data_IF_989373591684
#
_entry.id   IF_989373591684
#
_cell.length_a   1.000
_cell.length_b   1.000
_cell.length_c   1.000
_cell.angle_alpha   90.00
_cell.angle_beta   90.00
_cell.angle_gamma   90.00
#
_symmetry.space_group_name_H-M   'P 1'
#
loop_
_entity.id
_entity.type
_entity.pdbx_description
1 polymer ?
#
# COMPACT_ATOMS: atom_id res chain seq x y z
N UNK A 1 12.25 -77.14 5.52
CA UNK A 1 12.19 -75.55 4.97
C UNK A 1 11.41 -75.06 5.83
N UNK A 2 12.01 -74.13 7.05
CA UNK A 2 11.46 -73.51 7.84
C UNK A 2 10.87 -72.15 7.26
N UNK A 3 10.39 -71.24 7.06
CA UNK A 3 9.82 -70.10 6.38
C UNK A 3 9.88 -68.98 8.16
N UNK A 4 10.77 -68.52 7.95
CA UNK A 4 10.94 -67.31 8.82
C UNK A 4 10.04 -66.16 8.97
N UNK A 5 9.98 -65.72 10.55
CA UNK A 5 8.61 -65.03 10.89
C UNK A 5 8.89 -63.71 10.15
N UNK A 6 7.88 -62.95 9.68
CA UNK A 6 8.27 -61.30 8.83
C UNK A 6 8.12 -60.66 10.05
N UNK A 7 9.22 -60.25 10.42
CA UNK A 7 9.29 -58.67 11.70
C UNK A 7 8.53 -57.64 11.40
N UNK A 8 7.03 -57.33 11.63
CA UNK A 8 5.88 -56.56 11.84
C UNK A 8 6.31 -55.44 12.43
N UNK A 9 7.45 -55.38 13.25
CA UNK A 9 8.14 -54.01 13.91
C UNK A 9 8.24 -52.97 12.49
N UNK A 10 9.47 -53.42 11.37
CA UNK A 10 9.56 -52.61 10.64
C UNK A 10 9.01 -52.33 9.73
N UNK A 11 7.85 -53.24 9.31
CA UNK A 11 6.70 -52.51 8.65
C UNK A 11 5.86 -51.28 9.19
N UNK A 12 5.82 -51.71 10.75
CA UNK A 12 4.59 -50.69 11.31
C UNK A 12 6.12 -49.58 11.56
N UNK A 13 7.14 -49.08 11.32
CA UNK A 13 7.97 -48.22 11.47
C UNK A 13 7.84 -47.27 10.23
N UNK A 14 7.68 -48.18 9.18
CA UNK A 14 7.55 -47.87 7.69
C UNK A 14 6.29 -46.83 7.78
N UNK A 15 5.29 -47.44 8.13
CA UNK A 15 4.01 -46.70 7.98
C UNK A 15 3.88 -45.21 8.96
N UNK A 16 4.39 -45.36 9.84
CA UNK A 16 4.32 -44.22 10.84
C UNK A 16 5.35 -43.02 9.87
N UNK A 17 6.08 -43.35 9.94
CA UNK A 17 7.38 -42.57 9.12
C UNK A 17 6.55 -42.38 7.47
N UNK A 18 5.67 -42.83 6.82
CA UNK A 18 5.17 -42.42 5.89
C UNK A 18 3.51 -41.31 6.11
N UNK A 19 2.87 -41.68 7.51
CA UNK A 19 2.22 -41.21 8.06
C UNK A 19 2.69 -39.11 8.43
N UNK A 20 3.84 -39.56 9.26
CA UNK A 20 4.27 -37.92 9.41
C UNK A 20 4.68 -37.20 8.13
N UNK A 21 5.02 -37.80 6.99
CA UNK A 21 5.18 -37.30 5.85
C UNK A 21 3.78 -36.43 5.06
N UNK A 22 2.66 -37.75 5.23
CA UNK A 22 1.44 -37.20 4.81
C UNK A 22 1.05 -36.42 5.54
N UNK A 23 1.41 -36.02 6.60
CA UNK A 23 0.94 -34.77 7.46
C UNK A 23 1.65 -33.39 7.70
N UNK A 24 2.66 -33.61 6.95
CA UNK A 24 3.57 -32.34 6.80
C UNK A 24 2.94 -31.98 5.28
N UNK A 25 2.52 -32.45 4.58
CA UNK A 25 1.57 -32.30 3.38
C UNK A 25 0.30 -31.45 3.93
N UNK A 26 0.04 -30.98 4.80
CA UNK A 26 -0.74 -29.97 5.21
C UNK A 26 -1.05 -28.38 4.36
N UNK A 27 -0.93 -28.69 3.49
CA UNK A 27 -1.56 -27.77 2.31
C UNK A 27 -2.13 -26.36 3.05
N UNK A 28 -0.54 -25.19 2.44
CA UNK A 28 -0.93 -24.06 2.29
C UNK A 28 -2.30 -23.95 1.24
N UNK A 29 -3.37 -23.89 1.77
CA UNK A 29 -4.46 -23.90 0.55
C UNK A 29 -4.78 -22.44 0.44
N UNK A 30 -4.21 -21.48 -0.42
CA UNK A 30 -4.27 -20.30 -1.18
C UNK A 30 -5.95 -20.26 -1.46
N UNK A 31 -6.47 -20.06 -0.21
CA UNK A 31 -7.93 -18.98 0.17
C UNK A 31 -8.05 -18.29 -1.87
N UNK A 32 -7.98 -18.55 -3.00
CA UNK A 32 -8.16 -17.79 -4.18
C UNK A 32 -9.23 -16.47 -3.17
N UNK A 33 -9.28 -15.21 -3.93
CA UNK A 33 -10.36 -14.19 -3.98
C UNK A 33 -12.10 -14.38 -3.57
N UNK A 34 -11.82 -15.69 -4.62
CA UNK A 34 -13.14 -16.10 -4.74
C UNK A 34 -13.90 -16.96 -3.78
N UNK A 35 -13.03 -17.48 -2.81
CA UNK A 35 -13.80 -17.94 -1.56
C UNK A 35 -14.13 -16.82 -0.70
N UNK A 36 -13.65 -15.57 -0.80
CA UNK A 36 -14.36 -14.37 0.27
C UNK A 36 -16.25 -14.29 -0.22
N UNK A 37 -16.75 -14.81 1.12
CA UNK A 37 -18.28 -14.54 0.65
C UNK A 37 -18.78 -13.06 0.42
N UNK A 38 -17.47 -11.91 1.20
CA UNK A 38 -18.69 -10.90 1.28
C UNK A 38 -17.34 -9.68 0.82
N UNK A 39 -17.01 -9.81 -0.10
CA UNK A 39 -15.74 -8.02 -0.77
C UNK A 39 -16.79 -7.52 -1.92
N UNK A 40 -16.64 -6.60 -2.18
CA UNK A 40 -16.63 -5.57 -3.14
C UNK A 40 -15.28 -4.91 -4.15
N UNK A 41 -15.42 -5.31 -5.21
CA UNK A 41 -14.55 -4.82 -5.64
C UNK A 41 -14.53 -3.45 -6.57
N UNK A 42 -13.83 -2.78 -5.88
CA UNK A 42 -13.53 -0.95 -6.41
C UNK A 42 -13.08 -1.00 -8.20
N UNK A 43 -13.68 -0.94 -8.95
CA UNK A 43 -12.32 -1.09 -10.27
C UNK A 43 -11.63 0.61 -10.05
N UNK A 44 -10.95 0.64 -10.66
CA UNK A 44 -9.76 1.99 -10.58
C UNK A 44 -9.44 1.84 -12.19
N UNK A 45 -10.22 3.00 -12.71
CA UNK A 45 -10.12 2.30 -14.54
C UNK A 45 -9.41 3.38 -15.03
N UNK A 46 -9.36 4.73 -14.61
CA UNK A 46 -8.66 6.04 -14.71
C UNK A 46 -6.69 6.15 -14.35
N UNK A 47 -6.65 5.62 -13.31
CA UNK A 47 -5.18 5.24 -13.33
C UNK A 47 -4.48 3.88 -12.60
N UNK A 48 -3.30 3.96 -12.46
CA UNK A 48 -3.06 2.39 -12.07
C UNK A 48 -1.86 2.33 -10.61
N UNK A 49 -1.48 1.61 -10.19
CA UNK A 49 -0.46 1.51 -8.54
C UNK A 49 -1.19 2.23 -7.65
N UNK A 50 -2.35 1.98 -6.96
CA UNK A 50 -2.95 2.45 -5.83
C UNK A 50 -2.07 1.49 -5.11
N UNK A 51 -1.31 2.36 -3.65
CA UNK A 51 -0.77 1.73 -3.03
C UNK A 51 -0.85 1.70 -1.26
N UNK A 52 -1.47 2.81 -0.94
CA UNK A 52 -1.97 2.69 0.43
C UNK A 52 -3.45 3.19 -0.11
N UNK A 53 -4.33 3.02 1.51
CA UNK A 53 -5.89 3.22 1.49
C UNK A 53 -6.01 3.83 2.83
N UNK A 54 -6.82 5.31 2.67
CA UNK A 54 -6.88 6.16 4.14
C UNK A 54 -8.34 6.50 3.70
N UNK A 55 -8.91 6.97 5.10
CA UNK A 55 -10.24 6.89 5.42
C UNK A 55 -10.55 8.24 5.98
N UNK A 56 -11.57 8.77 6.05
CA UNK A 56 -11.77 10.53 6.68
C UNK A 56 -12.63 9.92 7.74
N UNK A 57 -12.29 11.18 8.82
CA UNK A 57 -13.18 10.75 10.05
C UNK A 57 -14.41 10.81 9.90
N UNK A 58 -15.04 11.28 9.00
CA UNK A 58 -16.59 10.93 8.93
C UNK A 58 -17.06 9.89 7.70
N UNK A 59 -16.53 8.99 7.73
CA UNK A 59 -16.29 7.72 7.07
C UNK A 59 -16.15 7.63 5.41
N UNK A 60 -15.61 8.46 4.62
CA UNK A 60 -15.12 9.09 3.63
C UNK A 60 -14.35 7.90 3.38
N UNK A 61 -14.16 7.90 1.47
CA UNK A 61 -13.45 6.93 0.98
C UNK A 61 -13.78 5.53 0.30
N UNK A 62 -12.93 4.96 0.24
CA UNK A 62 -10.81 4.88 0.13
C UNK A 62 -10.43 6.54 -0.26
N UNK A 63 -9.72 6.49 0.03
CA UNK A 63 -8.42 7.39 -0.47
C UNK A 63 -7.51 6.39 -0.98
N UNK A 64 -6.96 6.90 -2.07
CA UNK A 64 -5.21 6.50 -2.16
C UNK A 64 -4.53 7.34 -2.96
N UNK A 65 -3.54 7.05 -3.34
CA UNK A 65 -2.26 7.64 -4.01
C UNK A 65 -2.20 7.08 -5.44
N UNK A 66 -1.84 7.68 -6.46
CA UNK A 66 -1.85 6.94 -7.67
C UNK A 66 -0.25 7.04 -8.63
N UNK A 67 -0.15 6.43 -9.54
CA UNK A 67 1.18 6.17 -10.08
C UNK A 67 1.63 7.69 -11.04
N UNK A 68 0.50 8.28 -11.31
CA UNK A 68 0.39 9.62 -12.13
C UNK A 68 0.58 11.27 -10.74
N UNK A 69 0.74 10.81 -9.53
CA UNK A 69 0.68 11.43 -8.64
C UNK A 69 -0.13 12.23 -8.11
N UNK A 70 -1.89 11.41 -8.51
CA UNK A 70 -2.44 11.66 -8.03
C UNK A 70 -3.13 11.25 -6.40
N UNK A 71 -3.80 12.01 -5.50
CA UNK A 71 -4.61 11.51 -4.55
C UNK A 71 -5.91 11.23 -5.08
N UNK A 72 -6.67 10.06 -4.86
CA UNK A 72 -8.22 10.09 -5.76
C UNK A 72 -9.11 9.45 -4.39
N UNK A 73 -10.34 9.69 -4.55
CA UNK A 73 -10.99 9.41 -3.73
C UNK A 73 -12.26 8.66 -4.41
N UNK A 74 -12.81 7.65 -3.43
CA UNK A 74 -14.06 6.67 -4.18
C UNK A 74 -15.18 7.57 -3.42
N UNK A 75 -15.80 7.75 -4.42
CA UNK A 75 -17.33 8.45 -4.25
C UNK A 75 -18.84 7.81 -4.03
N UNK A 76 -18.42 6.51 -4.08
CA UNK A 76 -19.90 5.15 -4.05
C UNK A 76 -19.69 4.84 -5.44
N UNK A 77 -20.39 4.07 -5.70
CA UNK A 77 -20.73 3.42 -7.10
C UNK A 77 -21.43 4.17 -8.14
N UNK A 78 -22.56 4.76 -8.13
CA UNK A 78 -22.79 5.78 -8.41
C UNK A 78 -21.71 6.99 -9.75
N UNK A 79 -20.74 7.70 -8.51
CA UNK A 79 -19.99 8.27 -8.97
C UNK A 79 -18.49 8.07 -9.60
N UNK A 80 -18.27 6.93 -8.87
CA UNK A 80 -16.88 6.07 -8.84
C UNK A 80 -15.51 6.98 -8.22
N UNK A 81 -14.52 6.77 -8.75
CA UNK A 81 -13.39 7.57 -8.67
C UNK A 81 -13.35 8.95 -9.01
N UNK A 82 -12.88 10.04 -7.95
CA UNK A 82 -12.10 11.25 -8.44
C UNK A 82 -11.41 11.71 -7.75
N UNK A 83 -10.50 13.25 -8.46
CA UNK A 83 -9.18 13.39 -8.20
C UNK A 83 -9.97 14.03 -6.95
N UNK A 84 -8.80 14.23 -6.06
CA UNK A 84 -8.70 14.83 -4.10
C UNK A 84 -7.84 15.99 -4.28
N UNK A 85 -6.37 15.24 -4.25
CA UNK A 85 -5.28 16.03 -4.15
C UNK A 85 -3.98 15.38 -5.48
N UNK A 86 -3.52 16.83 -5.64
CA UNK A 86 -1.68 16.77 -6.16
C UNK A 86 -0.79 16.74 -5.30
N UNK A 87 0.54 16.76 -5.36
CA UNK A 87 1.67 16.92 -4.69
C UNK A 87 2.15 18.22 -5.78
N UNK A 88 1.91 18.27 -6.88
CA UNK A 88 2.48 19.11 -7.71
C UNK A 88 1.35 19.69 -8.89
N UNK A 89 1.86 21.31 -8.68
CA UNK A 89 0.59 21.81 -9.60
C UNK A 89 1.01 21.69 -11.28
N UNK A 90 2.48 21.51 -11.60
CA UNK A 90 3.25 21.94 -13.01
C UNK A 90 2.88 20.20 -13.58
N UNK A 91 1.32 19.99 -13.41
CA UNK A 91 1.11 18.48 -14.22
C UNK A 91 0.85 18.71 -15.44
N UNK A 92 1.54 19.03 -16.71
CA UNK A 92 1.30 19.56 -17.77
C UNK A 92 1.12 17.90 -18.63
N UNK A 93 0.96 17.75 -20.12
CA UNK A 93 0.64 16.41 -20.29
C UNK A 93 1.36 15.55 -19.85
N UNK A 94 2.68 15.33 -19.72
CA UNK A 94 3.44 14.84 -18.71
C UNK A 94 2.98 13.75 -17.71
N UNK A 95 1.78 13.96 -16.93
CA UNK A 95 1.31 13.25 -15.80
C UNK A 95 0.53 12.18 -16.18
N UNK A 96 -0.50 12.95 -16.90
CA UNK A 96 -1.35 12.45 -17.55
C UNK A 96 -1.23 11.30 -18.74
N UNK A 97 0.21 11.27 -18.90
CA UNK A 97 -0.10 10.57 -20.67
C UNK A 97 0.95 9.55 -20.50
N UNK A 98 0.43 8.79 -19.15
CA UNK A 98 0.92 7.11 -19.31
C UNK A 98 2.21 6.81 -19.07
N UNK A 99 3.18 7.42 -18.77
CA UNK A 99 4.90 7.33 -18.54
C UNK A 99 4.77 7.88 -17.28
N UNK A 100 4.28 7.08 -16.25
CA UNK A 100 4.26 7.53 -14.67
C UNK A 100 5.52 7.06 -14.18
N UNK A 101 6.36 6.08 -14.21
CA UNK A 101 7.84 5.89 -14.10
C UNK A 101 8.71 6.86 -14.29
N UNK A 102 8.28 7.78 -15.48
CA UNK A 102 9.56 9.02 -16.03
C UNK A 102 9.49 10.62 -15.42
N UNK A 103 7.66 10.32 -14.90
CA UNK A 103 7.20 11.49 -14.39
C UNK A 103 7.43 11.98 -13.31
N UNK A 104 7.58 10.48 -12.37
CA UNK A 104 7.39 10.37 -10.74
C UNK A 104 8.41 11.90 -10.26
N UNK A 105 9.22 12.02 -10.97
CA UNK A 105 10.21 13.40 -10.24
C UNK A 105 9.20 14.57 -10.46
N UNK A 106 8.51 14.87 -11.69
CA UNK A 106 7.15 15.87 -11.87
C UNK A 106 6.59 15.80 -11.23
N UNK A 107 5.49 14.86 -11.24
CA UNK A 107 4.07 14.70 -10.62
C UNK A 107 3.84 14.32 -9.29
N UNK A 108 5.14 13.62 -8.87
CA UNK A 108 5.12 13.01 -8.04
C UNK A 108 4.58 11.59 -7.23
N UNK A 109 4.87 10.87 -6.11
CA UNK A 109 4.25 9.25 -6.29
C UNK A 109 4.30 9.22 -4.82
N UNK A 110 2.53 9.40 -4.32
CA UNK A 110 2.05 9.26 -3.04
C UNK A 110 2.23 7.58 -2.42
N UNK A 111 2.70 7.35 -1.43
CA UNK A 111 3.03 6.05 -1.31
C UNK A 111 2.05 5.63 0.09
N UNK A 112 1.93 6.89 1.43
CA UNK A 112 2.00 6.65 2.53
C UNK A 112 0.63 7.62 2.49
N UNK A 113 -0.67 7.13 3.29
CA UNK A 113 -1.52 8.22 3.41
C UNK A 113 -2.33 8.04 4.69
N UNK A 114 -2.29 9.08 5.75
CA UNK A 114 -2.80 9.11 6.80
C UNK A 114 -3.44 9.98 7.07
N UNK A 115 -4.46 10.18 7.82
CA UNK A 115 -5.69 11.28 8.05
C UNK A 115 -5.21 11.65 9.62
N UNK A 116 -5.19 13.02 10.27
CA UNK A 116 -5.39 13.76 11.55
C UNK A 116 -6.71 13.76 11.51
N UNK A 117 -7.66 12.98 12.59
CA UNK A 117 -8.75 13.19 12.91
C UNK A 117 -9.29 14.41 13.63
N UNK A 118 -8.32 14.86 14.30
CA UNK A 118 -8.90 16.48 14.70
C UNK A 118 -8.91 17.65 13.80
N UNK A 119 -8.30 17.64 12.94
CA UNK A 119 -8.30 18.70 12.12
C UNK A 119 -8.98 17.77 10.30
N UNK A 120 -8.71 16.77 10.24
CA UNK A 120 -9.18 16.53 9.13
C UNK A 120 -7.93 16.60 7.77
N UNK A 121 -6.80 16.98 8.01
CA UNK A 121 -5.66 17.41 7.25
C UNK A 121 -5.16 15.75 6.51
N UNK A 122 -4.88 15.51 5.57
CA UNK A 122 -4.01 14.24 5.12
C UNK A 122 -2.83 14.73 4.76
N UNK A 123 -2.17 13.84 5.58
CA UNK A 123 -0.41 14.17 5.73
C UNK A 123 -0.30 12.54 4.27
N UNK A 124 0.57 12.63 3.70
CA UNK A 124 1.54 12.35 2.34
C UNK A 124 2.42 12.00 2.66
N UNK A 125 3.26 10.86 2.59
CA UNK A 125 4.24 10.51 2.57
C UNK A 125 5.00 9.78 0.25
N UNK A 126 5.53 11.20 0.13
CA UNK A 126 5.33 11.18 -1.46
C UNK A 126 7.06 11.08 -1.64
N UNK A 127 7.04 9.86 -2.58
CA UNK A 127 8.65 9.38 -2.22
C UNK A 127 9.28 10.19 -3.50
N UNK A 128 9.55 11.35 -4.12
CA UNK A 128 9.64 12.90 -4.62
C UNK A 128 10.07 14.13 -3.61
N UNK A 129 8.38 14.21 -3.49
CA UNK A 129 8.62 14.99 -2.35
C UNK A 129 8.51 15.53 -1.08
N UNK A 130 8.48 14.44 -0.43
CA UNK A 130 9.00 14.50 1.02
C UNK A 130 7.54 14.01 1.77
N UNK A 131 7.53 14.49 2.84
CA UNK A 131 6.46 14.70 3.87
C UNK A 131 5.29 15.60 3.75
N UNK A 132 4.52 15.58 2.72
CA UNK A 132 3.17 16.49 2.52
C UNK A 132 1.75 16.88 3.36
N UNK A 133 1.17 17.68 3.24
CA UNK A 133 0.05 18.05 3.83
C UNK A 133 -0.74 18.55 2.95
N UNK A 134 -2.31 17.96 3.21
CA UNK A 134 -3.09 18.24 2.04
C UNK A 134 -4.39 18.60 3.33
N UNK A 135 -5.09 19.63 2.71
CA UNK A 135 -5.87 20.51 4.15
C UNK A 135 -7.55 19.73 3.06
N UNK A 136 -8.43 18.92 4.58
CA UNK A 136 -9.45 18.63 4.26
C UNK A 136 -9.96 18.92 2.59
N UNK A 137 -10.40 19.88 2.18
CA UNK A 137 -10.73 20.27 0.99
C UNK A 137 -10.67 19.58 -0.11
N UNK A 138 -8.82 18.65 -0.14
CA UNK A 138 -8.21 18.30 -1.27
C UNK A 138 -7.39 19.61 -1.97
N UNK A 139 -6.71 19.70 -2.77
CA UNK A 139 -6.14 20.60 -4.00
C UNK A 139 -4.42 20.21 -4.11
N UNK A 140 -4.24 21.19 -4.02
CA UNK A 140 -2.40 20.91 -3.98
C UNK A 140 -2.08 21.03 -2.57
N UNK A 141 -0.86 19.92 -2.45
CA UNK A 141 -0.31 19.97 -1.27
C UNK A 141 1.03 20.72 -0.71
N UNK A 142 0.94 20.75 0.75
CA UNK A 142 1.81 21.77 0.96
C UNK A 142 3.07 20.56 1.40
N UNK A 143 4.57 21.20 1.04
CA UNK A 143 5.57 20.42 1.57
C UNK A 143 5.62 21.06 3.20
N UNK A 144 5.76 19.64 3.93
CA UNK A 144 6.02 20.24 5.12
C UNK A 144 7.67 19.64 5.60
N UNK A 145 8.23 18.75 4.51
CA UNK A 145 9.41 18.36 5.35
C UNK A 145 10.31 17.37 3.79
N UNK A 146 11.31 18.09 3.44
CA UNK A 146 11.82 16.89 2.34
C UNK A 146 13.27 16.48 2.90
N UNK A 147 13.88 16.92 3.98
CA UNK A 147 15.17 16.71 4.46
C UNK A 147 15.26 16.56 6.11
N UNK A 148 16.03 15.97 6.72
CA UNK A 148 16.43 15.97 8.13
C UNK A 148 17.58 16.25 8.38
N UNK A 149 18.37 16.77 8.98
CA UNK A 149 19.39 16.82 9.26
C UNK A 149 20.74 17.19 8.17
N UNK A 150 20.06 17.86 7.32
CA UNK A 150 20.99 18.33 5.81
C UNK A 150 21.00 17.51 5.11
N UNK A 151 20.20 16.07 5.18
CA UNK A 151 20.02 14.95 4.38
C UNK A 151 18.82 14.86 3.86
N UNK A 152 18.39 15.06 2.39
CA UNK A 152 17.69 15.53 1.46
C UNK A 152 16.71 13.74 1.87
N UNK A 153 15.31 13.92 2.02
CA UNK A 153 15.03 12.48 1.58
C UNK A 153 14.60 12.19 0.09
N UNK A 154 14.83 10.97 -0.26
CA UNK A 154 14.99 10.73 -1.79
C UNK A 154 13.92 9.06 -1.46
N UNK A 155 13.38 9.01 -0.82
CA UNK A 155 12.15 7.88 -0.61
C UNK A 155 11.19 7.45 0.54
N UNK A 156 10.47 8.50 0.46
CA UNK A 156 9.56 8.76 1.49
C UNK A 156 8.19 7.74 1.20
N UNK A 157 7.87 6.63 2.45
CA UNK A 157 7.11 5.54 2.02
C UNK A 157 6.13 5.60 3.27
N UNK A 158 6.04 4.92 3.95
CA UNK A 158 4.99 4.93 4.62
C UNK A 158 4.76 5.79 5.91
N UNK A 159 3.89 6.50 6.64
CA UNK A 159 3.84 7.32 7.70
C UNK A 159 2.43 6.42 8.41
N UNK A 160 2.30 7.28 9.64
CA UNK A 160 1.56 7.24 10.73
C UNK A 160 0.95 8.30 10.94
N UNK A 161 0.22 8.71 11.94
CA UNK A 161 -0.27 9.99 12.77
C UNK A 161 -0.87 9.56 14.35
N UNK A 162 -0.18 10.07 14.95
CA UNK A 162 -0.87 9.71 16.64
C UNK A 162 -2.14 10.93 16.88
N UNK A 163 -2.97 10.24 16.80
CA UNK A 163 -4.26 10.81 16.92
C UNK A 163 -4.46 11.58 18.11
N UNK A 164 -3.80 11.07 19.29
CA UNK A 164 -4.14 12.16 20.53
C UNK A 164 -3.05 13.65 20.65
N UNK A 165 -2.04 13.71 19.92
CA UNK A 165 -0.73 15.02 19.84
C UNK A 165 -1.01 15.33 18.35
N UNK A 166 -1.18 14.47 17.40
CA UNK A 166 -0.78 14.78 15.93
C UNK A 166 0.18 14.58 15.61
N UNK A 167 1.82 13.88 16.57
CA UNK A 167 2.53 13.85 15.40
C UNK A 167 2.87 12.87 14.65
N UNK A 168 3.74 13.39 13.60
CA UNK A 168 3.78 12.18 12.12
C UNK A 168 4.83 11.70 12.59
N UNK A 169 4.71 10.39 12.22
CA UNK A 169 5.89 9.34 12.04
C UNK A 169 6.11 8.66 10.45
N UNK A 170 7.24 8.97 10.17
CA UNK A 170 6.96 8.42 8.73
C UNK A 170 8.68 8.09 8.49
N UNK A 171 8.75 6.95 7.33
CA UNK A 171 9.55 6.53 6.87
C UNK A 171 10.75 7.04 5.57
N UNK A 172 11.63 7.05 5.69
CA UNK A 172 12.37 7.33 4.46
C UNK A 172 12.82 5.90 4.36
N UNK A 173 12.59 5.04 2.91
CA UNK A 173 13.07 3.92 2.76
C UNK A 173 14.46 3.43 2.47
N UNK A 174 15.33 4.27 1.82
CA UNK A 174 16.57 4.71 1.35
C UNK A 174 16.98 6.37 1.28
N UNK A 175 18.53 6.40 2.07
CA UNK A 175 19.06 7.57 1.80
C UNK A 175 20.13 8.24 0.35
N UNK A 176 19.86 7.00 -0.64
CA UNK A 176 20.98 6.63 -1.75
C UNK A 176 20.00 6.50 -3.03
N UNK A 177 18.89 5.79 -3.04
CA UNK A 177 18.43 5.06 -3.75
C UNK A 177 16.43 5.76 -4.12
N UNK A 178 16.34 6.49 -5.09
CA UNK A 178 15.40 6.69 -5.36
C UNK A 178 14.36 5.69 -5.83
N UNK A 179 13.24 5.66 -5.81
CA UNK A 179 11.93 4.88 -6.76
C UNK A 179 12.20 4.68 -7.93
N UNK A 180 12.42 2.84 -8.24
CA UNK A 180 12.89 2.89 -9.97
C UNK A 180 10.94 2.52 -10.49
#
# INVERSE_FOLDING_TARGET
>A
MGTKPINNNATFFFLVVLLSYASLGLSLQQTTIDDLQYYKRLLLTAVVGPESLAFDRDGGGPYTGASDGRIIKWHGMDRGWADFAVPSWNRDQECNGGHYLLTEKICGRPLGLQFYGATGELFVADSTFGLLRIDREGGLATIIANEAEGVPFHFTNGLDVDQENGMVYFTDSSTTFFRR
#
